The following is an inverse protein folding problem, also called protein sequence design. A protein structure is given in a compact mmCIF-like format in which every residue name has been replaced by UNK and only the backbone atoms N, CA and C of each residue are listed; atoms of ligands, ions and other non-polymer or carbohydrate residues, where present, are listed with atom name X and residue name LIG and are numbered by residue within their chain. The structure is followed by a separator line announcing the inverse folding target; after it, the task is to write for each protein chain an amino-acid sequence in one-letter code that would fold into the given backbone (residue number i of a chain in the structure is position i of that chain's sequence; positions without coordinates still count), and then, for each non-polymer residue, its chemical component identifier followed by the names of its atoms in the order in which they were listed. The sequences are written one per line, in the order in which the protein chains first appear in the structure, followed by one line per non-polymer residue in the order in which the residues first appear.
data_IF_305670990209
#
_entry.id   IF_305670990209
#
_cell.length_a   1.000
_cell.length_b   1.000
_cell.length_c   1.000
_cell.angle_alpha   90.00
_cell.angle_beta   90.00
_cell.angle_gamma   90.00
#
_symmetry.space_group_name_H-M   'P 1'
#
loop_
_entity.id
_entity.type
_entity.pdbx_description
1 polymer ?
#
# COMPACT_ATOMS: atom_id res chain seq x y z
N UNK A 1 -28.05 35.49 99.60
CA UNK A 1 -26.50 35.62 99.44
C UNK A 1 -26.14 34.11 97.98
N UNK A 2 -24.88 33.95 97.75
CA UNK A 2 -24.78 33.32 96.98
C UNK A 2 -24.97 33.59 95.06
N UNK A 3 -24.25 34.12 94.16
CA UNK A 3 -23.69 34.67 93.17
C UNK A 3 -23.41 33.11 92.31
N UNK A 4 -24.14 32.56 91.11
CA UNK A 4 -23.39 31.94 90.23
C UNK A 4 -22.53 32.02 89.43
N UNK A 5 -21.21 31.73 89.01
CA UNK A 5 -20.78 31.89 88.10
C UNK A 5 -20.96 31.55 86.66
N UNK A 6 -20.94 32.44 85.82
CA UNK A 6 -20.73 32.36 83.88
C UNK A 6 -19.53 31.51 83.35
N UNK A 7 -19.53 30.32 82.98
CA UNK A 7 -18.41 29.87 82.42
C UNK A 7 -18.72 29.77 81.25
N UNK A 8 -18.24 30.12 79.95
CA UNK A 8 -18.32 29.87 78.46
C UNK A 8 -17.84 28.34 78.32
N UNK A 9 -18.69 27.90 77.40
CA UNK A 9 -18.48 26.84 76.51
C UNK A 9 -18.01 26.79 75.08
N UNK A 10 -16.81 26.52 75.13
CA UNK A 10 -16.12 26.82 73.32
C UNK A 10 -16.66 25.96 72.71
N UNK A 11 -17.34 26.30 70.91
CA UNK A 11 -18.04 24.93 70.33
C UNK A 11 -16.74 24.10 69.86
N UNK A 12 -17.43 22.90 70.03
CA UNK A 12 -16.84 21.91 69.50
C UNK A 12 -16.92 21.68 67.93
N UNK A 13 -15.55 21.43 67.11
CA UNK A 13 -15.44 21.45 66.01
C UNK A 13 -16.10 20.40 65.80
N UNK A 14 -16.78 20.37 64.47
CA UNK A 14 -17.51 19.28 63.79
C UNK A 14 -16.41 18.09 63.23
N UNK A 15 -16.00 17.33 63.88
CA UNK A 15 -14.98 16.12 63.36
C UNK A 15 -16.06 15.68 62.30
N UNK A 16 -16.21 15.72 60.74
CA UNK A 16 -16.95 14.95 59.66
C UNK A 16 -16.57 13.59 59.62
N UNK A 17 -17.07 12.82 60.44
CA UNK A 17 -17.10 11.30 60.65
C UNK A 17 -17.27 10.57 58.80
N UNK A 18 -15.87 10.18 58.41
CA UNK A 18 -15.88 9.20 57.46
C UNK A 18 -17.18 8.09 56.99
N UNK A 19 -18.40 8.88 56.94
CA UNK A 19 -18.91 7.34 57.49
C UNK A 19 -18.72 6.27 56.42
N UNK A 20 -18.65 4.98 56.74
CA UNK A 20 -18.54 3.77 56.86
C UNK A 20 -18.23 3.15 55.42
N UNK A 21 -17.31 2.76 54.42
CA UNK A 21 -18.05 2.76 52.95
C UNK A 21 -18.11 0.42 53.49
N UNK A 22 -19.59 0.69 52.87
CA UNK A 22 -20.65 -0.24 52.65
C UNK A 22 -20.37 -0.98 51.74
N UNK A 23 -19.78 -2.11 52.05
CA UNK A 23 -19.47 -3.23 50.43
C UNK A 23 -20.45 -3.51 50.25
N UNK A 24 -21.19 -3.35 49.06
CA UNK A 24 -22.25 -3.95 48.20
C UNK A 24 -21.76 -5.46 47.81
N UNK A 25 -22.12 -6.38 48.27
CA UNK A 25 -22.17 -7.86 47.66
C UNK A 25 -22.70 -7.97 46.24
N UNK A 26 -22.49 -8.10 45.23
CA UNK A 26 -23.20 -8.43 44.04
C UNK A 26 -23.37 -9.22 43.26
N UNK A 27 -24.29 -10.23 42.95
CA UNK A 27 -24.19 -11.11 42.35
C UNK A 27 -23.86 -11.16 41.00
N UNK A 28 -23.08 -11.87 40.73
CA UNK A 28 -22.16 -11.71 39.26
C UNK A 28 -22.67 -12.67 38.17
N UNK A 29 -23.61 -14.10 39.40
CA UNK A 29 -24.10 -15.29 38.45
C UNK A 29 -24.29 -14.82 36.75
N UNK A 30 -25.73 -14.72 37.00
CA UNK A 30 -27.04 -13.50 36.20
C UNK A 30 -26.00 -12.90 34.96
N UNK A 31 -25.53 -12.09 35.60
CA UNK A 31 -24.67 -11.03 34.64
C UNK A 31 -23.06 -11.66 33.69
N UNK A 32 -22.35 -12.75 34.53
CA UNK A 32 -21.78 -13.46 33.69
C UNK A 32 -22.17 -14.63 32.50
N UNK A 33 -23.57 -15.13 32.82
CA UNK A 33 -24.29 -16.20 31.80
C UNK A 33 -24.22 -15.16 31.31
N UNK A 34 -25.31 -14.25 31.57
CA UNK A 34 -25.79 -13.17 30.50
C UNK A 34 -24.13 -13.20 29.32
N UNK A 35 -23.16 -12.42 29.50
CA UNK A 35 -22.05 -12.01 29.04
C UNK A 35 -21.61 -13.43 28.01
N UNK A 36 -21.57 -14.50 28.80
CA UNK A 36 -21.46 -15.94 28.28
C UNK A 36 -22.21 -16.40 26.55
N UNK A 37 -23.59 -16.02 27.27
CA UNK A 37 -24.31 -16.29 26.20
C UNK A 37 -23.93 -15.04 25.07
N UNK A 38 -23.69 -14.06 25.24
CA UNK A 38 -23.67 -13.01 23.94
C UNK A 38 -22.25 -13.75 23.11
N UNK A 39 -21.34 -14.25 24.04
CA UNK A 39 -19.42 -14.30 23.42
C UNK A 39 -20.16 -16.11 22.58
N UNK A 40 -20.65 -16.99 22.68
CA UNK A 40 -20.92 -17.99 22.44
C UNK A 40 -21.63 -17.53 21.07
N UNK A 41 -22.52 -16.62 21.40
CA UNK A 41 -23.42 -15.91 19.78
C UNK A 41 -22.43 -15.20 18.97
N UNK A 42 -21.54 -14.51 19.45
CA UNK A 42 -20.37 -13.92 18.76
C UNK A 42 -19.75 -14.63 18.09
N UNK A 43 -18.78 -15.99 18.53
CA UNK A 43 -18.08 -17.01 18.12
C UNK A 43 -19.16 -17.59 16.85
N UNK A 44 -20.33 -18.13 16.89
CA UNK A 44 -21.02 -18.76 16.20
C UNK A 44 -21.20 -17.88 14.76
N UNK A 45 -21.57 -16.45 14.80
CA UNK A 45 -21.44 -15.49 13.54
C UNK A 45 -20.17 -14.74 13.03
N UNK A 46 -19.09 -15.00 13.94
CA UNK A 46 -17.38 -14.86 13.11
C UNK A 46 -17.69 -16.18 12.35
N UNK A 47 -17.52 -17.82 13.04
CA UNK A 47 -17.07 -18.64 12.37
C UNK A 47 -18.02 -18.93 11.21
N UNK A 48 -19.38 -18.24 11.14
CA UNK A 48 -19.76 -18.21 9.87
C UNK A 48 -19.66 -17.40 8.74
N UNK A 49 -19.05 -16.07 9.60
CA UNK A 49 -18.30 -15.30 8.13
C UNK A 49 -17.32 -15.42 7.94
N UNK A 50 -16.22 -16.48 8.63
CA UNK A 50 -14.73 -16.38 8.49
C UNK A 50 -14.88 -18.06 7.00
N UNK A 51 -16.05 -18.85 7.27
CA UNK A 51 -16.30 -19.98 6.72
C UNK A 51 -16.73 -19.59 5.42
N UNK A 52 -17.52 -18.20 5.37
CA UNK A 52 -18.10 -17.61 3.72
C UNK A 52 -17.15 -16.99 3.35
N UNK A 53 -15.82 -16.51 4.18
CA UNK A 53 -14.73 -15.68 3.22
C UNK A 53 -13.80 -16.65 3.29
N UNK A 54 -13.46 -17.97 3.41
CA UNK A 54 -12.51 -19.03 3.06
C UNK A 54 -13.25 -19.55 1.75
N UNK A 55 -14.78 -19.90 1.74
CA UNK A 55 -14.93 -20.03 0.84
C UNK A 55 -15.21 -19.51 -0.28
N UNK A 56 -15.21 -18.13 -0.49
CA UNK A 56 -14.71 -17.31 -1.63
C UNK A 56 -13.48 -17.44 -2.13
N UNK A 57 -12.56 -17.26 -1.06
CA UNK A 57 -11.26 -17.43 -1.57
C UNK A 57 -10.82 -18.49 -1.99
N UNK A 58 -11.32 -19.97 -1.37
CA UNK A 58 -10.83 -21.14 -1.94
C UNK A 58 -11.47 -22.08 -3.03
N UNK A 59 -12.59 -21.53 -2.75
CA UNK A 59 -13.57 -22.45 -3.80
C UNK A 59 -13.83 -21.85 -4.86
N UNK A 60 -14.73 -20.55 -4.48
CA UNK A 60 -15.62 -19.57 -5.46
C UNK A 60 -14.98 -18.97 -6.64
N UNK A 61 -13.70 -18.24 -6.22
CA UNK A 61 -12.83 -17.55 -6.87
C UNK A 61 -11.98 -18.40 -8.03
N UNK A 62 -11.36 -19.30 -7.75
CA UNK A 62 -10.49 -20.37 -8.22
C UNK A 62 -11.50 -20.87 -8.91
N UNK A 63 -13.19 -21.29 -8.75
CA UNK A 63 -14.20 -22.36 -9.80
C UNK A 63 -14.53 -21.18 -10.87
N UNK A 64 -14.07 -19.98 -10.22
CA UNK A 64 -14.92 -18.59 -11.43
C UNK A 64 -13.79 -18.45 -12.03
N UNK A 65 -12.70 -18.55 -11.86
CA UNK A 65 -11.30 -18.18 -12.74
C UNK A 65 -11.18 -19.10 -13.65
N UNK A 66 -11.60 -20.96 -13.10
CA UNK A 66 -11.56 -21.87 -14.26
C UNK A 66 -12.61 -21.99 -14.93
N UNK A 67 -13.72 -21.19 -14.66
CA UNK A 67 -14.71 -21.15 -15.72
C UNK A 67 -14.42 -20.22 -16.72
N UNK A 68 -14.42 -18.87 -16.30
CA UNK A 68 -13.80 -17.58 -17.32
C UNK A 68 -12.78 -18.43 -17.97
N UNK A 69 -11.70 -18.90 -17.91
CA UNK A 69 -10.86 -19.76 -18.99
C UNK A 69 -11.09 -20.75 -19.72
N UNK A 70 -12.23 -21.43 -19.65
CA UNK A 70 -13.00 -22.32 -20.35
C UNK A 70 -14.65 -21.64 -21.40
N UNK A 71 -14.92 -20.32 -21.00
CA UNK A 71 -15.88 -19.14 -21.22
C UNK A 71 -15.76 -18.89 -22.97
N UNK A 72 -14.40 -17.96 -22.41
CA UNK A 72 -14.16 -16.80 -23.88
C UNK A 72 -12.67 -17.24 -23.93
N UNK A 73 -12.04 -18.62 -23.94
CA UNK A 73 -10.78 -18.40 -24.24
C UNK A 73 -9.81 -17.92 -25.38
N UNK A 74 -10.38 -17.70 -26.56
CA UNK A 74 -9.91 -16.65 -27.77
C UNK A 74 -9.81 -15.28 -27.35
N UNK A 75 -10.85 -14.47 -26.73
CA UNK A 75 -10.94 -12.89 -26.21
C UNK A 75 -9.46 -12.53 -25.00
N UNK A 76 -9.47 -14.02 -24.32
CA UNK A 76 -8.39 -13.82 -22.95
C UNK A 76 -6.87 -13.85 -23.31
N UNK A 77 -7.16 -14.73 -24.88
CA UNK A 77 -5.83 -14.86 -25.55
C UNK A 77 -5.28 -14.00 -25.69
N UNK A 78 -6.28 -13.08 -26.93
CA UNK A 78 -6.18 -11.55 -27.33
C UNK A 78 -5.69 -10.66 -26.64
N UNK A 79 -6.66 -10.78 -25.37
CA UNK A 79 -6.19 -9.65 -24.41
C UNK A 79 -5.06 -9.51 -23.99
N UNK A 80 -4.27 -11.23 -23.89
CA UNK A 80 -2.55 -11.65 -22.99
C UNK A 80 -1.87 -11.05 -23.80
N UNK A 81 -2.15 -11.21 -25.18
CA UNK A 81 -1.27 -10.83 -26.39
C UNK A 81 -1.43 -9.52 -26.47
N UNK A 82 -2.16 -8.78 -26.40
CA UNK A 82 -2.12 -7.65 -26.59
C UNK A 82 -1.98 -6.58 -25.27
N UNK A 83 -2.26 -6.77 -24.18
CA UNK A 83 -1.73 -6.78 -22.68
C UNK A 83 0.06 -6.74 -22.76
N UNK A 84 0.63 -7.78 -23.12
CA UNK A 84 2.09 -8.04 -23.71
C UNK A 84 2.82 -7.27 -24.15
N UNK A 85 1.99 -6.96 -25.83
CA UNK A 85 2.93 -6.38 -26.84
C UNK A 85 2.34 -4.55 -26.00
N UNK A 86 1.34 -4.18 -25.17
CA UNK A 86 1.21 -3.05 -24.64
C UNK A 86 2.28 -2.82 -23.85
N UNK A 87 2.74 -3.31 -22.52
CA UNK A 87 3.75 -3.37 -21.74
C UNK A 87 5.16 -3.44 -22.28
N UNK A 88 5.44 -4.32 -23.72
CA UNK A 88 6.69 -3.84 -24.22
C UNK A 88 6.74 -2.71 -24.34
N UNK A 89 5.67 -1.66 -25.42
CA UNK A 89 6.27 -0.28 -25.76
C UNK A 89 5.83 0.49 -24.67
N UNK A 90 5.21 0.43 -23.79
CA UNK A 90 4.98 1.26 -22.76
C UNK A 90 6.48 1.35 -22.04
N UNK A 91 7.08 0.06 -21.79
CA UNK A 91 8.55 0.11 -21.51
C UNK A 91 9.37 0.81 -22.27
N UNK A 92 9.62 0.70 -23.37
CA UNK A 92 10.27 1.26 -24.32
C UNK A 92 10.57 2.36 -24.80
N UNK A 93 9.16 3.30 -24.39
CA UNK A 93 8.99 4.19 -24.29
C UNK A 93 9.45 4.77 -22.90
N UNK A 94 8.92 4.67 -22.03
CA UNK A 94 8.74 5.22 -20.64
C UNK A 94 10.55 4.91 -20.43
N UNK A 95 11.65 4.05 -20.81
CA UNK A 95 12.95 4.13 -21.32
C UNK A 95 13.95 4.88 -21.92
N UNK A 96 13.24 5.13 -23.13
CA UNK A 96 13.97 6.36 -23.99
C UNK A 96 13.70 7.68 -23.90
N UNK A 97 12.01 8.15 -22.64
CA UNK A 97 12.11 9.25 -22.10
C UNK A 97 12.97 9.17 -20.98
N UNK A 98 13.26 8.09 -20.26
CA UNK A 98 13.95 8.15 -18.95
C UNK A 98 15.64 8.65 -19.30
N UNK A 99 16.11 8.21 -20.74
CA UNK A 99 17.36 8.53 -21.05
C UNK A 99 17.56 9.65 -21.55
N UNK A 100 16.29 10.13 -21.94
CA UNK A 100 16.55 11.68 -22.77
C UNK A 100 16.48 12.58 -21.60
N UNK A 101 15.52 12.13 -20.36
CA UNK A 101 15.72 13.33 -19.29
C UNK A 101 17.06 13.25 -18.89
N UNK A 102 17.52 12.16 -18.35
CA UNK A 102 19.06 11.99 -17.84
C UNK A 102 19.80 12.68 -18.80
N UNK A 103 20.22 12.26 -20.18
CA UNK A 103 20.73 13.19 -20.94
C UNK A 103 21.11 14.41 -21.12
N UNK A 104 19.70 14.81 -20.95
CA UNK A 104 18.80 16.44 -21.36
C UNK A 104 19.28 16.01 -23.08
N UNK A 105 18.75 14.86 -23.46
CA UNK A 105 18.93 14.89 -25.20
C UNK A 105 17.42 15.03 -25.63
N UNK A 106 17.06 15.20 -26.94
CA UNK A 106 15.22 15.02 -27.33
C UNK A 106 15.32 13.63 -27.35
N UNK A 107 13.79 12.79 -27.14
CA UNK A 107 13.56 11.67 -27.46
C UNK A 107 13.90 10.83 -28.32
N UNK A 108 13.90 11.50 -29.68
CA UNK A 108 14.01 11.00 -31.14
C UNK A 108 15.62 10.92 -31.14
N UNK A 109 16.25 11.68 -30.72
CA UNK A 109 18.08 11.03 -30.70
C UNK A 109 18.21 10.20 -30.08
N UNK A 110 17.69 9.64 -28.65
CA UNK A 110 18.36 8.57 -28.28
C UNK A 110 17.35 7.46 -28.57
N UNK A 111 16.32 7.43 -28.98
CA UNK A 111 15.56 6.08 -30.07
C UNK A 111 16.79 6.31 -31.49
N UNK A 112 17.00 6.88 -31.86
CA UNK A 112 17.87 7.16 -33.07
C UNK A 112 19.02 5.97 -33.36
N UNK A 113 19.73 6.31 -31.65
CA UNK A 113 21.14 6.02 -31.19
C UNK A 113 20.63 4.10 -30.34
N UNK A 114 19.96 4.05 -29.94
CA UNK A 114 19.17 3.13 -29.82
C UNK A 114 18.97 1.71 -31.26
N UNK A 115 18.64 2.29 -31.94
CA UNK A 115 17.98 1.62 -33.51
C UNK A 115 19.48 1.82 -34.20
N UNK A 116 20.81 2.51 -34.12
CA UNK A 116 21.59 2.48 -35.01
C UNK A 116 22.82 2.45 -33.95
N UNK A 117 23.18 1.40 -33.32
CA UNK A 117 24.37 1.44 -32.37
C UNK A 117 25.51 1.79 -32.98
N UNK A 118 26.86 2.93 -32.23
CA UNK A 118 27.59 2.44 -33.15
C UNK A 118 28.74 1.21 -33.32
N UNK A 119 29.07 1.24 -34.41
CA UNK A 119 29.79 -0.26 -34.32
C UNK A 119 30.84 -0.73 -33.15
N UNK A 120 30.34 -1.70 -32.65
CA UNK A 120 31.41 -1.95 -31.36
C UNK A 120 33.07 -1.61 -31.47
N UNK A 121 33.64 -0.50 -30.83
CA UNK A 121 34.50 -0.08 -31.24
C UNK A 121 34.96 1.17 -31.58
N UNK A 122 33.66 1.88 -32.05
CA UNK A 122 33.17 3.34 -31.68
C UNK A 122 33.74 3.99 -29.95
N UNK A 123 34.79 4.36 -29.31
CA UNK A 123 34.88 5.08 -28.34
C UNK A 123 33.88 6.27 -28.62
N UNK A 124 32.87 6.58 -27.68
CA UNK A 124 32.06 7.50 -27.86
C UNK A 124 32.86 8.85 -27.88
N UNK A 125 33.33 9.46 -29.02
CA UNK A 125 34.45 10.82 -28.74
C UNK A 125 34.11 11.67 -27.57
N UNK A 126 34.06 12.03 -26.64
CA UNK A 126 34.22 12.73 -25.62
C UNK A 126 33.19 14.02 -26.11
N UNK A 127 32.40 14.10 -26.31
CA UNK A 127 31.55 15.13 -26.79
C UNK A 127 31.12 16.18 -25.71
N UNK A 128 32.62 16.99 -25.84
CA UNK A 128 32.40 18.26 -24.28
C UNK A 128 31.51 17.86 -23.75
N UNK A 129 32.05 17.58 -22.53
CA UNK A 129 31.59 17.70 -21.08
C UNK A 129 31.59 18.75 -21.31
N UNK A 130 29.92 19.36 -21.38
CA UNK A 130 29.78 21.07 -20.53
C UNK A 130 30.63 20.88 -19.10
N UNK A 131 31.84 21.75 -19.68
CA UNK A 131 32.82 22.23 -18.25
C UNK A 131 31.91 22.42 -17.22
N UNK A 132 32.00 21.51 -16.48
CA UNK A 132 31.34 21.76 -15.04
C UNK A 132 32.84 22.09 -14.03
N UNK A 133 32.89 23.31 -14.26
CA UNK A 133 34.10 24.00 -13.72
C UNK A 133 33.69 23.52 -12.01
N UNK A 134 34.58 22.60 -11.53
CA UNK A 134 34.89 22.51 -10.11
C UNK A 134 35.11 23.44 -9.50
N UNK A 135 35.14 24.69 -9.59
CA UNK A 135 35.29 25.73 -8.66
C UNK A 135 34.71 27.12 -9.03
N UNK A 136 33.10 26.78 -9.23
CA UNK A 136 31.96 27.73 -9.16
C UNK A 136 31.09 27.68 -8.22
N UNK A 137 31.67 26.90 -6.81
CA UNK A 137 31.03 26.63 -6.15
C UNK A 137 31.57 28.12 -5.01
N UNK A 138 30.36 29.34 -5.10
CA UNK A 138 30.60 30.49 -4.46
C UNK A 138 30.53 29.70 -3.05
N UNK A 139 31.44 30.59 -1.71
CA UNK A 139 31.44 29.88 -0.47
C UNK A 139 30.42 30.17 0.32
N UNK A 140 29.47 29.25 0.34
CA UNK A 140 28.02 29.79 0.90
C UNK A 140 28.65 29.84 2.89
N UNK A 141 28.60 31.13 3.40
CA UNK A 141 29.37 31.32 4.58
C UNK A 141 29.40 30.74 5.12
N UNK A 142 30.31 31.13 6.87
CA UNK A 142 30.72 30.34 7.57
C UNK A 142 29.65 29.95 9.02
N UNK A 143 30.26 28.24 9.45
CA UNK A 143 29.60 28.27 10.94
C UNK A 143 27.94 27.72 11.11
N UNK A 144 28.78 26.21 11.36
CA UNK A 144 28.75 25.66 12.66
C UNK A 144 28.81 24.33 13.15
N UNK A 145 29.62 24.49 13.98
CA UNK A 145 29.85 22.84 14.58
C UNK A 145 29.76 21.82 14.24
N UNK A 146 30.84 20.99 13.94
CA UNK A 146 31.58 19.60 15.17
C UNK A 146 30.27 18.53 15.52
N UNK A 147 29.74 17.69 14.57
CA UNK A 147 28.98 16.84 15.06
C UNK A 147 30.00 15.05 14.09
N UNK A 148 30.62 14.20 14.34
CA UNK A 148 31.43 13.65 13.19
C UNK A 148 29.99 12.64 12.51
N UNK A 149 30.19 12.52 11.27
CA UNK A 149 28.99 12.39 10.16
C UNK A 149 29.31 10.83 10.47
N UNK A 150 27.83 9.89 10.11
CA UNK A 150 28.26 8.82 10.19
C UNK A 150 28.44 8.49 8.74
N UNK A 151 29.02 7.68 8.24
CA UNK A 151 29.25 7.15 6.72
C UNK A 151 28.30 6.76 6.05
N UNK A 152 27.30 6.56 6.81
CA UNK A 152 25.69 5.83 6.54
C UNK A 152 24.79 7.04 6.39
N UNK A 153 24.90 8.20 6.46
CA UNK A 153 24.28 9.84 6.39
C UNK A 153 25.12 10.50 5.29
N UNK A 154 24.79 10.59 4.16
CA UNK A 154 25.67 11.78 2.68
C UNK A 154 24.77 12.79 2.25
N UNK A 155 23.59 12.86 3.42
CA UNK A 155 22.65 14.24 2.94
C UNK A 155 22.23 14.61 4.22
N UNK A 156 22.42 14.56 5.34
CA UNK A 156 21.77 14.85 7.19
C UNK A 156 20.40 14.88 6.77
N UNK A 157 19.81 13.85 7.56
CA UNK A 157 18.81 13.87 8.24
C UNK A 157 16.83 14.95 7.90
N UNK A 158 18.04 16.31 8.49
CA UNK A 158 17.55 17.13 8.09
C UNK A 158 17.00 17.92 6.81
N UNK A 159 18.33 17.51 5.97
CA UNK A 159 18.04 18.48 4.57
C UNK A 159 17.20 17.49 4.09
N UNK A 160 16.99 15.92 4.26
CA UNK A 160 16.41 15.06 3.62
C UNK A 160 14.40 15.46 3.95
N UNK A 161 14.31 16.01 5.27
CA UNK A 161 12.94 15.97 5.65
C UNK A 161 12.63 17.14 5.23
N UNK A 162 13.61 18.42 4.76
CA UNK A 162 13.28 19.63 3.98
C UNK A 162 12.67 19.69 2.77
N UNK A 163 13.42 18.75 2.08
CA UNK A 163 13.30 17.82 0.62
C UNK A 163 12.10 17.51 0.37
N UNK A 164 11.27 16.50 1.16
CA UNK A 164 10.41 16.49 0.95
C UNK A 164 9.41 17.03 1.87
N UNK A 165 9.69 17.70 2.51
CA UNK A 165 8.58 18.82 3.05
C UNK A 165 8.35 19.55 1.72
N UNK A 166 8.96 20.09 1.13
CA UNK A 166 9.02 21.07 -0.43
C UNK A 166 8.27 20.27 -1.58
N UNK A 167 8.70 18.94 -1.33
CA UNK A 167 8.17 17.85 -2.72
C UNK A 167 6.40 17.90 -2.33
N UNK A 168 6.25 17.48 -1.04
CA UNK A 168 4.85 17.28 -0.44
C UNK A 168 4.19 18.74 -0.53
N UNK A 169 4.29 19.80 -0.32
CA UNK A 169 3.95 21.09 -0.09
C UNK A 169 3.57 21.47 -1.93
N UNK A 170 4.96 21.17 -2.80
CA UNK A 170 4.09 21.75 -4.17
C UNK A 170 3.39 20.55 -4.74
N UNK A 171 3.10 19.45 -4.23
CA UNK A 171 2.06 18.18 -4.71
C UNK A 171 1.13 18.27 -4.40
N UNK A 172 0.52 19.03 -3.06
CA UNK A 172 -0.31 19.66 -2.38
C UNK A 172 -0.99 18.12 -1.41
N UNK A 173 0.38 17.51 -0.78
CA UNK A 173 0.20 15.91 -0.22
C UNK A 173 0.31 16.84 1.66
N UNK A 174 -0.71 16.39 1.75
CA UNK A 174 -0.44 16.67 3.74
C UNK A 174 0.72 15.75 4.20
N UNK A 175 1.47 16.19 5.09
CA UNK A 175 2.49 15.19 5.72
C UNK A 175 2.28 14.07 6.39
N UNK A 176 1.07 14.48 7.04
CA UNK A 176 0.05 13.53 7.70
C UNK A 176 -0.61 12.17 7.23
N UNK A 177 -0.82 12.60 5.85
CA UNK A 177 -1.49 11.80 5.07
C UNK A 177 -0.73 10.22 5.00
N UNK A 178 -1.89 9.07 5.19
CA UNK A 178 -0.94 7.72 5.02
C UNK A 178 -0.33 7.50 3.66
N UNK A 179 -0.85 8.27 2.65
CA UNK A 179 0.49 7.88 1.59
C UNK A 179 1.42 8.56 1.33
N UNK A 180 1.37 9.76 2.27
CA UNK A 180 2.95 10.74 2.39
C UNK A 180 3.76 9.44 2.88
N UNK A 181 3.31 8.90 3.85
CA UNK A 181 3.90 8.00 4.85
C UNK A 181 4.56 6.47 4.29
N UNK A 182 3.70 5.95 3.32
CA UNK A 182 4.07 5.20 2.70
C UNK A 182 5.48 5.22 1.48
N UNK A 183 5.32 6.69 0.95
CA UNK A 183 5.93 7.09 -0.11
C UNK A 183 7.30 7.31 0.19
N UNK A 184 7.27 7.95 1.56
CA UNK A 184 8.87 8.18 2.64
C UNK A 184 9.35 6.95 2.79
N UNK A 185 8.68 5.61 3.27
CA UNK A 185 8.90 4.24 3.19
C UNK A 185 9.58 3.48 1.95
N UNK A 186 9.00 4.10 1.11
CA UNK A 186 9.31 3.57 -0.58
C UNK A 186 10.96 3.87 -1.14
N UNK A 187 10.39 5.47 -0.80
CA UNK A 187 11.62 6.26 -1.26
C UNK A 187 12.91 5.90 -0.29
N UNK A 188 12.64 6.19 0.65
CA UNK A 188 13.75 6.23 2.20
C UNK A 188 14.44 4.70 1.82
N UNK A 189 13.60 3.70 1.59
CA UNK A 189 13.84 2.19 1.51
C UNK A 189 15.38 2.09 0.22
N UNK A 190 14.78 2.46 -0.95
CA UNK A 190 15.42 2.67 -2.34
C UNK A 190 16.61 3.65 -2.39
N UNK A 191 16.97 4.87 -1.31
CA UNK A 191 17.87 5.80 -1.33
C UNK A 191 19.25 5.16 -0.30
N UNK A 192 18.84 3.96 0.88
CA UNK A 192 19.38 3.53 2.22
C UNK A 192 19.20 4.28 3.01
N UNK A 193 18.44 5.83 3.04
CA UNK A 193 18.08 6.55 3.67
C UNK A 193 17.00 6.14 5.04
N UNK A 194 16.44 4.85 4.82
CA UNK A 194 15.44 4.52 5.94
C UNK A 194 15.83 4.25 7.09
N UNK A 195 14.71 5.69 7.67
CA UNK A 195 14.96 5.97 9.14
C UNK A 195 15.11 4.82 10.13
N UNK A 196 16.28 4.78 10.72
CA UNK A 196 16.32 3.34 11.36
C UNK A 196 14.85 2.87 12.06
N UNK A 197 14.28 1.87 11.85
CA UNK A 197 12.81 1.40 11.62
C UNK A 197 12.53 1.88 13.11
N UNK A 198 11.63 2.98 13.76
CA UNK A 198 11.49 3.59 14.77
C UNK A 198 11.08 2.14 15.48
N UNK A 199 12.33 1.83 16.54
CA UNK A 199 11.44 0.62 17.63
C UNK A 199 10.14 0.51 18.09
N UNK A 200 9.79 -0.25 17.55
CA UNK A 200 8.14 -0.26 17.52
C UNK A 200 7.67 0.19 19.26
N UNK A 201 7.12 1.33 19.49
CA UNK A 201 7.28 1.44 20.75
C UNK A 201 5.29 1.03 21.01
N UNK A 202 5.32 -0.36 20.65
CA UNK A 202 3.97 -0.67 20.78
C UNK A 202 4.34 -2.26 19.48
N UNK A 203 3.61 -3.15 20.38
CA UNK A 203 4.29 -4.32 19.86
C UNK A 203 3.20 -4.62 17.93
N UNK A 204 3.93 -5.52 17.07
CA UNK A 204 3.15 -6.10 16.72
C UNK A 204 2.08 -7.09 17.06
N UNK A 205 1.15 -6.79 17.41
CA UNK A 205 -0.82 -7.35 17.81
C UNK A 205 -0.10 -8.78 17.26
N UNK A 206 0.17 -9.25 15.79
CA UNK A 206 0.11 -10.19 15.99
C UNK A 206 1.41 -11.40 16.65
N UNK A 207 2.50 -10.12 16.62
CA UNK A 207 3.71 -11.24 17.65
C UNK A 207 3.19 -11.12 18.98
N UNK A 208 2.50 -10.42 19.80
CA UNK A 208 2.30 -10.13 21.00
C UNK A 208 1.48 -11.84 21.09
N UNK A 209 0.46 -11.62 20.19
CA UNK A 209 -0.67 -12.92 20.22
C UNK A 209 0.11 -14.37 19.74
N UNK A 210 0.95 -14.16 19.45
CA UNK A 210 2.07 -15.14 18.76
C UNK A 210 2.53 -15.56 20.16
N UNK A 211 3.47 -15.26 20.70
CA UNK A 211 4.04 -14.91 21.74
C UNK A 211 3.59 -15.40 23.01
N UNK A 212 1.98 -15.04 23.15
CA UNK A 212 1.31 -15.83 24.57
C UNK A 212 1.00 -16.90 23.48
N UNK A 213 0.60 -17.94 22.85
CA UNK A 213 0.22 -18.72 22.12
C UNK A 213 1.55 -19.71 22.33
N UNK A 214 2.29 -19.14 21.73
CA UNK A 214 3.71 -19.76 21.80
C UNK A 214 4.27 -20.16 23.55
N UNK A 215 4.15 -19.36 24.67
CA UNK A 215 3.84 -19.18 25.37
C UNK A 215 3.07 -20.46 26.09
N UNK A 216 2.27 -20.53 26.03
CA UNK A 216 0.96 -21.23 26.91
C UNK A 216 1.15 -23.12 26.05
N UNK A 217 1.29 -22.99 24.76
CA UNK A 217 1.19 -24.27 24.27
C UNK A 217 2.71 -24.82 23.67
N UNK A 218 3.86 -24.53 24.40
CA UNK A 218 4.98 -24.83 24.44
C UNK A 218 5.08 -26.22 25.14
N UNK A 219 5.66 -26.68 24.85
CA UNK A 219 6.25 -28.50 25.45
C UNK A 219 6.41 -28.69 26.86
N UNK A 220 7.27 -28.02 27.53
CA UNK A 220 8.29 -27.47 28.24
C UNK A 220 7.22 -26.96 29.49
N UNK A 221 5.87 -25.94 29.20
CA UNK A 221 5.29 -25.81 30.16
C UNK A 221 3.83 -26.74 30.70
N UNK A 222 4.61 -27.37 31.43
CA UNK A 222 4.19 -28.81 32.19
C UNK A 222 2.20 -29.15 31.57
N UNK A 223 1.74 -29.73 30.99
CA UNK A 223 0.07 -30.06 30.99
C UNK A 223 0.53 -31.62 29.69
N UNK A 224 -0.74 -32.25 29.93
CA UNK A 224 -0.43 -33.65 28.93
C UNK A 224 -0.72 -32.87 27.59
N UNK A 225 0.94 -33.73 26.84
CA UNK A 225 0.30 -33.12 25.39
C UNK A 225 -0.11 -34.19 24.28
N UNK A 226 -1.67 -33.54 24.10
CA UNK A 226 -2.38 -34.36 23.85
C UNK A 226 -2.48 -33.92 22.13
N UNK A 227 -2.72 -34.69 21.01
CA UNK A 227 -3.18 -34.62 19.80
C UNK A 227 -3.45 -33.10 19.15
N UNK A 228 -4.81 -33.02 20.31
CA UNK A 228 -5.11 -31.45 20.06
C UNK A 228 -4.21 -30.42 20.12
N UNK A 229 -3.33 -30.43 21.00
CA UNK A 229 -2.37 -29.13 21.61
C UNK A 229 -1.17 -29.52 20.44
N UNK A 230 -0.78 -30.34 20.11
CA UNK A 230 -0.03 -30.78 18.73
C UNK A 230 -0.44 -30.15 17.48
N UNK A 231 -1.54 -30.12 17.32
CA UNK A 231 -2.34 -29.95 15.80
C UNK A 231 -2.33 -28.06 16.18
N UNK A 232 -2.60 -27.77 16.84
CA UNK A 232 -3.29 -26.04 17.68
C UNK A 232 -1.53 -25.37 17.28
N UNK A 233 -0.36 -26.07 17.93
CA UNK A 233 0.95 -25.63 17.60
C UNK A 233 1.17 -25.39 16.74
N UNK A 234 1.20 -26.67 15.41
CA UNK A 234 1.28 -26.76 14.26
C UNK A 234 0.74 -25.47 13.21
N UNK A 235 -0.56 -25.14 13.39
CA UNK A 235 -1.09 -24.29 12.71
C UNK A 235 -0.80 -22.92 13.70
N UNK A 236 -0.29 -22.51 14.63
CA UNK A 236 -0.05 -21.67 15.04
C UNK A 236 1.34 -21.35 14.87
N UNK A 237 2.14 -22.21 14.15
CA UNK A 237 3.44 -21.61 13.20
C UNK A 237 3.08 -21.26 12.08
N UNK A 238 1.61 -22.12 11.14
CA UNK A 238 1.73 -21.45 9.52
C UNK A 238 1.08 -20.20 9.87
N UNK A 239 0.52 -20.08 10.52
CA UNK A 239 -0.74 -18.84 11.02
C UNK A 239 0.58 -17.49 11.08
N UNK A 240 1.72 -17.72 11.60
CA UNK A 240 2.56 -16.77 11.92
C UNK A 240 3.22 -16.54 10.48
N UNK A 241 3.83 -17.65 9.47
CA UNK A 241 4.52 -17.92 8.53
C UNK A 241 3.79 -17.09 7.59
N UNK A 242 2.24 -17.15 7.66
CA UNK A 242 1.76 -16.50 6.53
C UNK A 242 1.38 -15.38 7.10
N UNK A 243 1.79 -14.77 8.30
CA UNK A 243 1.53 -13.48 8.81
C UNK A 243 0.35 -13.06 9.02
N UNK A 244 -1.04 -14.06 9.43
CA UNK A 244 -2.22 -14.06 9.18
C UNK A 244 -2.91 -13.64 11.08
N UNK A 245 -2.71 -12.23 10.73
CA UNK A 245 -3.45 -11.87 11.85
C UNK A 245 -4.87 -12.45 13.24
N UNK A 246 -5.30 -12.62 11.64
CA UNK A 246 -6.30 -12.74 12.33
C UNK A 246 -6.77 -14.48 12.57
N UNK A 247 -6.19 -15.38 11.63
CA UNK A 247 -5.98 -16.98 12.21
C UNK A 247 -5.24 -17.15 13.04
N UNK A 248 -4.22 -15.87 13.90
CA UNK A 248 -3.56 -16.27 14.69
C UNK A 248 -4.71 -15.68 16.13
N UNK A 249 -5.52 -14.65 15.82
CA UNK A 249 -6.60 -14.25 16.95
C UNK A 249 -7.77 -15.63 17.03
N UNK A 250 -7.97 -15.92 16.10
CA UNK A 250 -8.72 -17.42 15.85
C UNK A 250 -8.52 -18.52 16.77
N UNK A 251 -6.56 -18.73 16.63
CA UNK A 251 -6.14 -19.93 17.64
C UNK A 251 -5.83 -19.72 18.77
N UNK A 252 -6.01 -18.41 19.36
CA UNK A 252 -5.25 -18.13 21.17
C UNK A 252 -7.29 -17.99 21.27
N UNK A 253 -8.56 -17.94 20.71
CA UNK A 253 -9.73 -17.99 21.24
C UNK A 253 -10.11 -19.42 21.56
N UNK A 254 -9.73 -20.51 20.18
CA UNK A 254 -9.30 -21.92 20.69
C UNK A 254 -8.67 -22.15 21.65
N UNK A 255 -7.68 -21.80 21.56
CA UNK A 255 -7.01 -22.37 23.31
C UNK A 255 -7.59 -22.09 24.26
N UNK A 256 -7.76 -21.10 24.59
CA UNK A 256 -8.40 -20.73 25.69
C UNK A 256 -9.84 -21.33 26.15
N UNK A 257 -10.59 -21.59 24.70
CA UNK A 257 -11.84 -22.23 25.25
C UNK A 257 -11.87 -24.30 25.32
N UNK A 258 -10.29 -24.74 25.07
CA UNK A 258 -10.01 -25.85 25.28
C UNK A 258 -9.28 -25.93 26.64
N UNK A 259 -8.62 -25.29 27.22
CA UNK A 259 -8.20 -24.75 28.13
C UNK A 259 -8.62 -24.80 29.74
N UNK A 260 -9.86 -24.44 29.13
CA UNK A 260 -11.04 -23.67 30.07
C UNK A 260 -10.85 -22.43 31.02
N UNK A 261 -9.82 -21.48 29.79
CA UNK A 261 -9.40 -20.46 30.35
C UNK A 261 -10.48 -19.26 30.13
N UNK A 262 -12.10 -19.28 29.59
CA UNK A 262 -12.91 -18.52 29.30
C UNK A 262 -14.18 -19.95 29.44
N UNK A 263 -14.83 -19.63 30.38
CA UNK A 263 -15.94 -20.16 31.19
C UNK A 263 -17.40 -19.52 31.27
N UNK A 264 -18.17 -20.02 31.92
CA UNK A 264 -19.25 -18.83 32.73
C UNK A 264 -19.24 -18.83 33.57
N UNK A 265 -18.04 -18.90 34.40
CA UNK A 265 -17.44 -18.81 35.87
C UNK A 265 -16.63 -17.77 35.69
N UNK A 266 -15.63 -17.25 34.07
CA UNK A 266 -14.78 -16.46 33.90
C UNK A 266 -15.25 -14.79 34.49
N UNK A 267 -14.29 -14.28 35.06
CA UNK A 267 -14.50 -12.70 35.51
C UNK A 267 -15.60 -12.07 34.22
N UNK A 268 -16.41 -11.28 34.50
CA UNK A 268 -17.44 -10.39 33.66
C UNK A 268 -16.57 -9.69 32.64
N UNK A 269 -15.19 -9.10 33.65
CA UNK A 269 -14.61 -7.89 32.51
C UNK A 269 -13.79 -8.69 31.38
N UNK A 270 -12.87 -9.80 32.04
CA UNK A 270 -12.37 -10.63 30.74
C UNK A 270 -13.84 -11.14 29.31
N UNK A 271 -14.62 -11.73 30.10
CA UNK A 271 -15.92 -11.99 28.77
C UNK A 271 -16.29 -10.74 28.05
N UNK A 272 -15.91 -9.58 28.39
CA UNK A 272 -16.31 -8.38 27.53
C UNK A 272 -14.95 -7.89 26.78
N UNK A 273 -14.15 -8.29 27.22
CA UNK A 273 -12.98 -7.91 26.42
C UNK A 273 -13.19 -9.17 25.06
N UNK A 274 -13.14 -10.56 25.37
CA UNK A 274 -12.99 -11.33 24.47
C UNK A 274 -14.05 -11.24 23.57
N UNK A 275 -15.50 -10.38 24.06
CA UNK A 275 -16.82 -10.19 23.14
C UNK A 275 -15.97 -9.05 21.88
N UNK A 276 -15.31 -8.07 22.75
CA UNK A 276 -14.76 -6.77 22.02
C UNK A 276 -14.06 -7.41 20.65
N UNK A 277 -12.82 -8.37 21.39
CA UNK A 277 -12.41 -8.82 19.96
C UNK A 277 -12.65 -9.30 19.07
N UNK A 278 -13.57 -10.76 19.54
CA UNK A 278 -14.47 -11.06 18.65
C UNK A 278 -14.96 -10.27 17.60
N UNK A 279 -15.57 -9.38 18.25
CA UNK A 279 -16.93 -8.66 17.25
C UNK A 279 -16.11 -7.27 16.29
N UNK A 280 -14.56 -7.03 17.14
CA UNK A 280 -13.59 -6.66 15.94
C UNK A 280 -13.29 -7.41 14.64
N UNK A 281 -12.63 -8.74 14.93
CA UNK A 281 -12.66 -9.70 14.23
C UNK A 281 -13.61 -9.94 12.78
N UNK A 282 -14.92 -9.58 13.60
CA UNK A 282 -16.14 -10.36 12.69
C UNK A 282 -16.33 -9.11 11.83
N UNK A 283 -16.25 -7.81 11.99
CA UNK A 283 -16.71 -6.20 11.32
C UNK A 283 -15.43 -6.39 10.35
N UNK A 284 -14.33 -6.92 10.64
CA UNK A 284 -13.30 -7.10 9.64
C UNK A 284 -13.52 -7.92 8.26
N UNK A 285 -14.08 -8.83 8.82
CA UNK A 285 -14.63 -10.07 7.73
C UNK A 285 -15.70 -9.42 7.30
N UNK A 286 -16.54 -8.93 7.89
CA UNK A 286 -17.74 -8.60 7.12
C UNK A 286 -17.62 -7.50 6.33
N UNK A 287 -16.36 -6.62 6.69
CA UNK A 287 -16.40 -5.74 5.37
C UNK A 287 -15.52 -6.54 4.26
N UNK A 288 -15.02 -7.32 4.53
CA UNK A 288 -13.83 -7.64 3.06
C UNK A 288 -15.17 -8.80 2.46
N UNK A 289 -16.15 -9.33 3.39
CA UNK A 289 -17.43 -10.00 2.75
C UNK A 289 -18.46 -9.05 1.78
N UNK A 290 -18.70 -7.68 2.36
CA UNK A 290 -18.89 -6.87 1.59
C UNK A 290 -18.57 -5.83 0.11
N UNK A 291 -16.97 -6.29 0.33
CA UNK A 291 -16.62 -5.90 -0.95
C UNK A 291 -16.67 -7.18 -2.08
N UNK A 292 -16.37 -8.06 -1.45
CA UNK A 292 -16.26 -9.44 -2.33
C UNK A 292 -17.88 -10.12 -2.82
N UNK A 293 -19.19 -9.13 -2.25
CA UNK A 293 -20.20 -9.59 -2.38
C UNK A 293 -20.50 -8.87 -3.82
N UNK A 294 -19.91 -7.82 -4.32
CA UNK A 294 -19.90 -7.39 -5.48
C UNK A 294 -19.14 -7.63 -6.73
N UNK A 295 -17.87 -8.77 -6.23
CA UNK A 295 -17.79 -9.73 -6.98
C UNK A 295 -18.37 -10.83 -7.91
N UNK A 296 -18.06 -10.71 -9.22
CA UNK A 296 -19.07 -11.75 -10.02
C UNK A 296 -18.81 -13.27 -9.82
N UNK A 297 -17.85 -13.40 -8.70
CA UNK A 297 -17.18 -14.95 -8.20
C UNK A 297 -18.09 -14.85 -6.76
N UNK A 298 -18.43 -14.28 -6.69
CA UNK A 298 -19.09 -14.44 -4.68
C UNK A 298 -20.06 -15.73 -5.35
N UNK A 299 -19.90 -16.49 -4.70
CA UNK A 299 -20.90 -17.66 -4.49
C UNK A 299 -21.15 -18.77 -5.70
N UNK A 300 -20.69 -18.45 -6.79
CA UNK A 300 -20.01 -18.86 -7.82
C UNK A 300 -20.52 -20.39 -7.50
N UNK A 301 -19.93 -21.02 -6.68
CA UNK A 301 -19.62 -22.78 -6.76
C UNK A 301 -20.95 -23.30 -6.45
N UNK A 302 -22.08 -22.48 -5.49
CA UNK A 302 -23.81 -22.49 -5.23
C UNK A 302 -24.12 -22.51 -6.57
N UNK A 303 -24.26 -22.17 -7.55
CA UNK A 303 -24.41 -21.55 -8.57
C UNK A 303 -25.02 -23.22 -9.39
N UNK A 304 -25.99 -23.66 -9.77
CA UNK A 304 -25.94 -25.05 -10.72
C UNK A 304 -25.63 -24.77 -11.96
N UNK A 305 -25.56 -23.27 -12.58
CA UNK A 305 -25.06 -23.68 -13.85
C UNK A 305 -24.84 -21.92 -13.95
N UNK A 306 -23.27 -21.70 -14.57
CA UNK A 306 -23.03 -19.65 -14.54
C UNK A 306 -24.20 -19.46 -15.89
N UNK A 307 -25.10 -18.99 -15.59
CA UNK A 307 -26.36 -17.87 -16.69
C UNK A 307 -26.00 -17.99 -17.97
N UNK A 308 -26.25 -17.76 -19.22
CA UNK A 308 -26.03 -16.86 -20.38
C UNK A 308 -25.70 -15.65 -19.79
N UNK A 309 -26.51 -15.07 -19.27
CA UNK A 309 -26.53 -13.92 -19.15
C UNK A 309 -24.80 -13.11 -18.28
N UNK A 310 -24.58 -13.81 -17.65
CA UNK A 310 -23.23 -13.38 -17.03
C UNK A 310 -22.19 -13.80 -17.67
N UNK A 311 -22.41 -14.67 -18.86
CA UNK A 311 -21.40 -15.07 -19.71
C UNK A 311 -21.45 -14.15 -20.86
N UNK A 312 -22.37 -13.49 -21.33
CA UNK A 312 -22.18 -12.43 -22.02
C UNK A 312 -21.46 -10.79 -21.74
N UNK A 313 -22.35 -10.49 -20.59
CA UNK A 313 -21.69 -9.50 -19.77
C UNK A 313 -19.85 -9.57 -19.55
N UNK A 314 -19.28 -10.50 -19.24
CA UNK A 314 -18.08 -10.60 -19.18
C UNK A 314 -17.09 -10.74 -20.62
N UNK A 315 -17.91 -11.44 -21.72
CA UNK A 315 -17.75 -11.04 -23.19
C UNK A 315 -17.99 -9.55 -23.65
N UNK A 316 -18.65 -8.70 -22.78
CA UNK A 316 -18.71 -7.14 -23.24
C UNK A 316 -17.52 -6.62 -22.48
N UNK A 317 -17.39 -6.74 -21.06
CA UNK A 317 -16.29 -6.22 -20.51
C UNK A 317 -14.63 -6.38 -20.70
N UNK A 318 -14.66 -7.78 -21.43
CA UNK A 318 -13.48 -8.51 -22.03
C UNK A 318 -13.86 -7.30 -23.26
N UNK A 319 -13.86 -7.47 -24.13
CA UNK A 319 -14.41 -6.43 -25.64
C UNK A 319 -13.60 -5.05 -25.59
N UNK A 320 -14.17 -4.56 -24.75
CA UNK A 320 -14.16 -3.52 -23.70
C UNK A 320 -12.50 -2.95 -23.63
N UNK A 321 -11.73 -3.94 -22.46
CA UNK A 321 -10.63 -3.98 -21.75
C UNK A 321 -9.60 -4.39 -23.18
N UNK A 322 -10.09 -5.15 -24.53
CA UNK A 322 -9.21 -5.22 -25.83
C UNK A 322 -9.41 -3.91 -26.39
N UNK A 323 -10.27 -3.21 -26.98
CA UNK A 323 -10.51 -2.10 -27.58
C UNK A 323 -9.87 -1.12 -27.17
N UNK A 324 -9.87 -0.87 -25.15
CA UNK A 324 -8.89 0.19 -24.52
C UNK A 324 -7.14 0.07 -25.00
N UNK A 325 -7.26 -1.60 -24.58
CA UNK A 325 -5.44 -1.64 -24.60
C UNK A 325 -5.48 -1.45 -26.57
N UNK A 326 -6.19 -1.73 -27.18
CA UNK A 326 -5.91 -1.43 -28.93
C UNK A 326 -5.37 0.10 -28.91
N UNK A 327 -6.72 0.82 -28.04
CA UNK A 327 -6.62 2.42 -28.46
C UNK A 327 -5.12 2.93 -27.80
N UNK A 328 -5.02 2.45 -26.63
CA UNK A 328 -3.43 2.54 -25.85
C UNK A 328 -2.52 2.26 -27.09
N UNK A 329 -2.27 1.19 -27.34
CA UNK A 329 -1.31 0.68 -28.41
C UNK A 329 -0.82 1.62 -29.52
N UNK A 330 -1.99 1.63 -30.00
CA UNK A 330 -1.86 2.66 -30.99
C UNK A 330 -1.36 4.47 -30.94
N UNK A 331 -1.90 4.52 -29.54
CA UNK A 331 -1.43 6.20 -29.26
C UNK A 331 0.26 5.60 -29.07
N UNK A 332 0.88 4.74 -28.08
CA UNK A 332 2.15 4.32 -28.36
C UNK A 332 3.15 4.09 -29.62
N UNK A 333 2.40 3.46 -30.57
CA UNK A 333 2.75 3.64 -31.78
C UNK A 333 3.16 5.05 -32.29
N UNK A 334 2.25 5.36 -32.43
CA UNK A 334 2.30 6.98 -32.63
C UNK A 334 3.07 8.21 -32.35
N UNK A 335 3.87 7.71 -30.97
CA UNK A 335 4.92 8.49 -30.54
C UNK A 335 6.10 7.95 -31.06
N UNK A 336 6.41 6.48 -31.01
CA UNK A 336 7.16 6.30 -31.87
C UNK A 336 7.33 6.08 -32.85
N UNK A 337 6.35 6.24 -33.94
CA UNK A 337 6.41 6.76 -35.28
C UNK A 337 6.83 8.28 -35.25
N UNK A 338 6.25 8.91 -34.28
CA UNK A 338 6.81 10.86 -34.72
C UNK A 338 8.46 11.06 -34.46
N UNK A 339 8.91 9.87 -33.39
CA UNK A 339 10.34 10.29 -33.44
C UNK A 339 11.19 9.49 -34.32
N UNK A 340 10.71 8.36 -34.99
CA UNK A 340 10.91 7.59 -36.23
C UNK A 340 10.96 8.94 -37.68
N UNK A 341 9.94 9.49 -37.75
CA UNK A 341 9.58 10.43 -38.75
C UNK A 341 10.54 12.28 -38.71
N UNK A 342 10.61 12.25 -37.08
CA UNK A 342 11.44 13.25 -37.01
C UNK A 342 12.87 13.37 -37.19
N UNK A 343 13.28 12.66 -37.32
CA UNK A 343 14.68 12.14 -37.73
C UNK A 343 15.09 11.92 -39.44
N UNK A 344 14.04 11.41 -40.53
CA UNK A 344 14.09 11.10 -41.68
C UNK A 344 14.47 12.73 -41.94
N UNK A 345 15.40 12.60 -42.79
CA UNK A 345 16.42 13.95 -43.05
C UNK A 345 15.22 14.59 -44.14
N UNK A 346 14.89 15.95 -43.78
CA UNK A 346 14.01 16.39 -44.40
C UNK A 346 14.63 16.76 -45.88
N UNK A 347 14.05 15.96 -46.48
CA UNK A 347 14.27 15.63 -48.28
C UNK A 347 14.62 17.44 -49.34
N UNK A 348 15.80 17.93 -48.81
CA UNK A 348 15.57 19.49 -49.41
C UNK A 348 14.38 19.19 -50.55
N UNK A 349 13.47 20.38 -49.86
CA UNK A 349 12.76 21.40 -50.45
C UNK A 349 13.63 22.24 -51.26
N UNK A 350 14.01 21.57 -52.06
CA UNK A 350 14.49 22.50 -53.37
C UNK A 350 14.26 23.98 -53.44
N UNK A 351 15.69 24.24 -53.34
CA UNK A 351 15.64 26.39 -53.59
C UNK A 351 14.92 26.62 -54.94
N UNK A 352 13.24 26.25 -55.04
CA UNK A 352 12.70 26.93 -56.06
C UNK A 352 13.06 28.44 -56.25
N UNK A 353 13.71 29.01 -57.24
CA UNK A 353 14.12 29.80 -57.59
C UNK A 353 13.92 31.11 -57.03
N UNK A 354 15.03 32.01 -55.82
CA UNK A 354 15.20 33.75 -56.17
C UNK A 354 15.64 33.75 -57.55
N UNK A 355 14.46 34.12 -58.62
CA UNK A 355 14.51 34.63 -59.91
C UNK A 355 15.26 35.84 -59.38
N UNK A 356 16.27 36.28 -59.49
CA UNK A 356 16.91 37.56 -59.17
C UNK A 356 16.48 38.20 -60.28
N UNK A 357 15.15 39.18 -60.60
CA UNK A 357 14.94 40.15 -61.77
C UNK A 357 15.89 40.78 -62.00
N UNK A 358 16.38 40.88 -63.30
CA UNK A 358 17.69 41.67 -63.51
C UNK A 358 17.14 42.90 -63.80
N UNK A 359 18.05 44.18 -62.96
CA UNK A 359 17.62 45.26 -62.69
C UNK A 359 17.93 45.98 -64.37
N UNK A 360 16.67 46.54 -64.47
CA UNK A 360 16.96 47.26 -65.75
C UNK A 360 17.96 48.33 -65.76
N UNK A 361 19.08 47.95 -66.96
CA UNK A 361 19.68 49.21 -66.97
C UNK A 361 19.43 49.95 -67.95
N UNK A 362 19.38 50.99 -67.65
CA UNK A 362 18.51 52.39 -67.61
C UNK A 362 20.05 53.07 -68.46
N UNK A 363 20.12 52.54 -70.03
CA UNK A 363 21.16 53.24 -71.14
C UNK A 363 20.70 54.86 -70.80
N UNK A 364 21.76 56.03 -70.74
CA UNK A 364 21.63 57.26 -70.73
C UNK A 364 22.28 57.66 -72.54
N UNK A 365 21.53 58.40 -72.98
CA UNK A 365 21.94 58.79 -74.29
C UNK A 365 21.49 58.36 -75.45
N UNK A 366 20.61 59.49 -76.08
CA UNK A 366 20.47 60.21 -77.46
C UNK A 366 18.96 60.42 -77.31
N UNK A 367 18.65 61.42 -78.14
CA UNK A 367 19.41 62.45 -78.59
C UNK A 367 18.00 63.11 -79.02
N UNK A 368 18.10 64.97 -78.72
CA UNK A 368 17.72 65.62 -79.82
C UNK A 368 16.00 65.62 -80.24
N UNK A 369 15.11 66.56 -79.34
CA UNK A 369 14.83 67.83 -80.27
C UNK A 369 14.11 68.72 -79.52
#
# INVERSE_FOLDING_TARGET
MARRPFIARIPKHRRHAFAGRELMLVDNGPIQLAAWKKLAAARKRLAKATADLHRHENVDEPAFRSWTATAHPELLTELRELSAQFAEKERLVSSVESEAYATGRRPERVWHARQNPPPAGATPAPERAATYDPWDDEPFGPGTSAGAADPQDPFGQAEYEKLMAEFFAENGISPDDPQAAGFRESIGGFLGYAPPKPKSASGDPAREIYRRLVQNLHPDRGGEWSPARARLWHEVQQAWDARDLDWLSRLEVEWEAATELLGPASPVGRLLQALQEIDGARRDSDRRIRTYKHSPAWRFSLLPAPGEPLRRRLAEELQDEIARLRYGLGELERVIADWERAMQPRRARRRRGRTVEPTPMIDPELEFF
#
